data_IF_662799399138
#
_entry.id   IF_662799399138
#
_cell.length_a   1.000
_cell.length_b   1.000
_cell.length_c   1.000
_cell.angle_alpha   90.00
_cell.angle_beta   90.00
_cell.angle_gamma   90.00
#
_symmetry.space_group_name_H-M   'P 1'
#
loop_
_entity.id
_entity.type
_entity.pdbx_description
1 polymer ?
#
# COMPACT_ATOMS: atom_id res chain seq x y z
N UNK A 1 -60.40 -45.83 -22.64
CA UNK A 1 -59.29 -46.91 -23.26
C UNK A 1 -58.23 -45.72 -23.69
N UNK A 2 -57.09 -45.62 -24.00
CA UNK A 2 -56.72 -44.84 -24.76
C UNK A 2 -56.09 -43.27 -24.25
N UNK A 3 -55.05 -43.93 -23.49
CA UNK A 3 -54.02 -42.23 -23.19
C UNK A 3 -53.36 -41.75 -24.60
N UNK A 4 -52.76 -40.86 -24.59
CA UNK A 4 -52.01 -40.71 -25.23
C UNK A 4 -50.79 -39.21 -24.50
N UNK A 5 -49.67 -39.61 -24.10
CA UNK A 5 -48.95 -38.60 -23.79
C UNK A 5 -48.46 -37.35 -24.48
N UNK A 6 -48.15 -36.42 -23.94
CA UNK A 6 -46.99 -35.24 -24.86
C UNK A 6 -46.66 -34.54 -23.42
N UNK A 7 -45.32 -34.91 -23.45
CA UNK A 7 -44.03 -34.05 -22.39
C UNK A 7 -43.53 -33.31 -23.25
N UNK A 8 -43.70 -32.19 -22.01
CA UNK A 8 -42.98 -30.78 -22.42
C UNK A 8 -41.67 -30.81 -20.84
N UNK A 9 -40.50 -30.90 -21.73
CA UNK A 9 -39.34 -30.65 -20.98
C UNK A 9 -39.32 -28.87 -20.60
N UNK A 10 -38.41 -28.65 -20.24
CA UNK A 10 -37.93 -27.06 -20.00
C UNK A 10 -38.48 -26.25 -19.53
N UNK A 11 -37.80 -25.57 -18.01
CA UNK A 11 -36.21 -25.00 -17.82
C UNK A 11 -35.86 -24.51 -16.55
N UNK A 12 -35.03 -25.02 -15.89
CA UNK A 12 -34.31 -24.14 -14.82
C UNK A 12 -34.80 -22.40 -14.36
N UNK A 13 -35.33 -22.40 -13.00
CA UNK A 13 -35.16 -20.92 -12.61
C UNK A 13 -33.49 -20.90 -12.09
N UNK A 14 -33.04 -20.04 -12.95
CA UNK A 14 -31.66 -19.13 -12.43
C UNK A 14 -31.88 -18.70 -11.58
N UNK A 15 -31.83 -18.87 -10.54
CA UNK A 15 -31.40 -17.89 -9.36
C UNK A 15 -30.11 -17.59 -10.17
N UNK A 16 -30.58 -15.58 -10.20
CA UNK A 16 -29.35 -14.62 -10.15
C UNK A 16 -29.12 -14.84 -8.64
N UNK A 17 -28.06 -15.65 -8.56
CA UNK A 17 -27.00 -15.23 -6.80
C UNK A 17 -26.46 -13.39 -7.88
N UNK A 18 -26.86 -12.68 -7.38
CA UNK A 18 -26.14 -11.50 -7.16
C UNK A 18 -25.00 -11.90 -6.19
N UNK A 19 -23.84 -12.22 -6.68
CA UNK A 19 -22.41 -12.21 -6.35
C UNK A 19 -22.01 -10.47 -6.25
N UNK A 20 -22.21 -9.62 -5.68
CA UNK A 20 -21.72 -8.79 -5.43
C UNK A 20 -20.68 -9.10 -4.06
N UNK A 21 -19.71 -9.32 -4.89
CA UNK A 21 -18.44 -9.70 -4.61
C UNK A 21 -18.06 -7.83 -5.03
N UNK A 22 -18.54 -7.22 -3.44
CA UNK A 22 -17.99 -5.80 -3.31
C UNK A 22 -16.75 -5.97 -3.37
N UNK A 23 -15.90 -5.31 -3.41
CA UNK A 23 -14.78 -5.55 -3.60
C UNK A 23 -14.40 -4.51 -2.26
N UNK A 24 -14.92 -5.05 -1.15
CA UNK A 24 -14.38 -4.17 -0.03
C UNK A 24 -12.92 -4.03 0.50
N UNK A 25 -12.82 -2.64 -0.29
CA UNK A 25 -11.55 -2.27 0.13
C UNK A 25 -11.45 -2.32 1.59
N UNK A 26 -10.73 -2.81 2.55
CA UNK A 26 -10.70 -2.28 3.77
C UNK A 26 -9.69 -1.77 4.28
N UNK A 27 -10.11 -0.75 4.34
CA UNK A 27 -9.93 0.55 5.19
C UNK A 27 -9.81 0.34 6.71
N UNK A 28 -8.04 0.32 6.82
CA UNK A 28 -7.24 -0.21 8.06
C UNK A 28 -8.30 0.58 9.11
N UNK A 29 -8.04 0.57 10.64
CA UNK A 29 -8.68 0.97 11.58
C UNK A 29 -8.53 2.86 11.26
N UNK A 30 -8.10 3.75 10.54
CA UNK A 30 -7.80 4.81 10.43
C UNK A 30 -8.59 5.48 9.13
N UNK A 31 -8.99 4.33 8.34
CA UNK A 31 -10.07 4.51 7.26
C UNK A 31 -9.32 4.40 5.79
N UNK A 32 -8.58 4.05 5.98
CA UNK A 32 -7.15 4.12 4.45
C UNK A 32 -6.82 2.35 3.61
N UNK A 33 -7.23 2.57 2.55
CA UNK A 33 -7.45 1.59 1.74
C UNK A 33 -6.17 1.19 1.42
N UNK A 34 -5.67 -0.43 1.52
CA UNK A 34 -4.28 -0.96 1.46
C UNK A 34 -4.09 -0.83 -0.07
N UNK A 35 -2.71 -0.41 -0.57
CA UNK A 35 -2.85 0.00 -1.97
C UNK A 35 -1.47 -1.50 -2.23
N UNK A 36 -0.28 -1.28 -1.59
CA UNK A 36 0.68 -1.84 -1.43
C UNK A 36 1.48 -2.73 -0.49
N UNK A 37 2.47 -3.71 -0.47
CA UNK A 37 3.53 -4.06 0.17
C UNK A 37 4.32 -4.02 -0.18
N UNK A 38 5.81 -3.85 0.16
CA UNK A 38 6.73 -4.37 -0.09
C UNK A 38 8.27 -4.84 0.83
N UNK A 39 8.61 -5.54 0.58
CA UNK A 39 9.70 -6.07 1.41
C UNK A 39 11.15 -5.54 0.91
N UNK A 40 11.60 -4.80 1.85
CA UNK A 40 12.73 -3.78 1.56
C UNK A 40 14.46 -4.55 1.75
N UNK A 41 15.51 -4.38 1.65
CA UNK A 41 16.70 -4.58 2.26
C UNK A 41 17.60 -3.28 1.92
N UNK A 42 17.43 -2.78 3.27
CA UNK A 42 18.12 -1.04 3.50
C UNK A 42 19.41 -1.16 4.11
N UNK A 43 20.35 -0.50 3.52
CA UNK A 43 21.94 0.10 3.76
C UNK A 43 22.16 1.14 4.10
N UNK A 44 23.11 1.55 4.13
CA UNK A 44 23.47 3.16 4.73
C UNK A 44 22.90 4.53 3.82
N UNK A 45 22.38 3.92 2.49
CA UNK A 45 21.40 5.17 2.01
C UNK A 45 20.54 4.25 0.88
N UNK A 46 19.36 3.85 0.72
CA UNK A 46 18.18 3.25 0.03
C UNK A 46 17.17 4.01 0.19
N UNK A 47 16.66 3.78 -1.31
CA UNK A 47 15.51 4.53 -1.95
C UNK A 47 15.18 3.73 -2.62
N UNK A 48 13.56 3.33 -2.45
CA UNK A 48 12.28 2.40 -2.96
C UNK A 48 12.07 2.89 -4.21
N UNK A 49 11.09 2.10 -4.93
CA UNK A 49 10.92 2.49 -6.28
C UNK A 49 9.45 3.53 -5.47
N UNK A 50 9.02 4.58 -6.69
CA UNK A 50 7.86 5.39 -6.19
C UNK A 50 6.77 4.44 -6.75
N UNK A 51 5.68 4.70 -5.94
CA UNK A 51 4.29 4.02 -5.99
C UNK A 51 3.28 5.92 -6.37
N UNK A 52 3.03 5.38 -7.23
CA UNK A 52 1.48 6.35 -7.86
C UNK A 52 0.41 6.17 -6.62
N UNK A 53 -0.12 7.12 -6.03
CA UNK A 53 -1.02 7.23 -5.28
C UNK A 53 -1.48 8.79 -5.15
N UNK A 54 -3.06 8.54 -5.27
CA UNK A 54 -4.32 10.12 -5.00
C UNK A 54 -4.12 10.50 -3.79
N UNK A 55 -3.44 9.68 -2.66
CA UNK A 55 -3.51 10.42 -0.98
C UNK A 55 -3.17 9.20 -0.19
N UNK A 56 -3.76 9.69 1.44
CA UNK A 56 -3.37 8.35 2.05
C UNK A 56 -2.03 8.50 3.31
N UNK A 57 -1.55 7.41 3.25
CA UNK A 57 -0.75 7.09 3.91
C UNK A 57 0.59 6.16 3.54
N UNK A 58 1.38 5.99 4.27
CA UNK A 58 2.62 5.19 4.55
C UNK A 58 2.96 4.85 5.52
N UNK A 59 2.94 3.55 5.51
CA UNK A 59 3.59 2.67 6.86
C UNK A 59 4.77 1.82 6.73
N UNK A 60 5.98 2.19 7.32
CA UNK A 60 7.12 1.48 7.49
C UNK A 60 7.28 0.85 8.85
N UNK A 61 7.16 -0.80 8.42
CA UNK A 61 7.83 -1.44 10.29
C UNK A 61 9.07 -1.97 9.86
N UNK A 62 9.72 -2.25 11.02
CA UNK A 62 11.12 -2.53 10.94
C UNK A 62 10.84 -3.74 11.91
N UNK A 63 11.68 -4.97 11.31
CA UNK A 63 11.62 -6.10 11.95
C UNK A 63 12.21 -6.03 13.42
N UNK A 64 13.47 -5.28 13.44
CA UNK A 64 14.39 -5.11 14.33
C UNK A 64 15.52 -3.68 14.11
N UNK A 65 15.36 -3.16 14.91
CA UNK A 65 16.06 -1.33 15.00
C UNK A 65 16.85 -1.71 15.72
N UNK A 66 18.45 -1.85 15.27
CA UNK A 66 19.49 -1.50 15.79
C UNK A 66 20.46 0.09 15.58
N UNK A 67 19.99 0.56 14.81
CA UNK A 67 20.66 1.76 14.34
C UNK A 67 19.14 2.70 14.02
N UNK A 68 19.98 3.93 14.53
CA UNK A 68 19.08 5.17 14.27
C UNK A 68 18.69 5.69 12.40
N UNK A 69 17.63 5.49 11.81
CA UNK A 69 17.31 6.02 11.01
C UNK A 69 16.95 7.09 10.21
N UNK A 70 17.22 7.94 9.46
CA UNK A 70 16.46 8.58 8.77
C UNK A 70 15.47 8.34 7.66
N UNK A 71 13.91 8.82 7.86
CA UNK A 71 13.83 7.99 6.45
C UNK A 71 12.72 9.31 6.29
N UNK A 72 13.05 9.66 4.74
CA UNK A 72 12.65 11.14 3.80
C UNK A 72 11.24 10.36 2.87
N UNK A 73 9.87 10.81 3.21
CA UNK A 73 9.12 10.93 2.05
C UNK A 73 9.06 11.52 0.66
N UNK A 74 9.04 11.31 -0.05
CA UNK A 74 9.75 12.35 -1.53
C UNK A 74 9.08 12.24 -2.43
N UNK A 75 8.71 13.08 -3.10
CA UNK A 75 7.74 12.61 -4.53
C UNK A 75 9.07 12.75 -5.59
N UNK A 76 8.66 12.09 -6.67
CA UNK A 76 9.39 11.69 -7.79
C UNK A 76 8.72 12.65 -8.55
N UNK A 77 9.47 13.81 -9.27
CA UNK A 77 9.12 14.53 -10.43
C UNK A 77 10.26 14.28 -11.60
N UNK A 78 10.35 13.92 -12.84
CA UNK A 78 11.11 14.05 -13.51
C UNK A 78 11.38 15.47 -14.30
N UNK A 79 10.81 16.73 -13.92
CA UNK A 79 10.95 17.37 -14.63
C UNK A 79 11.27 18.67 -13.35
N UNK A 80 10.93 18.37 -11.90
CA UNK A 80 11.48 19.48 -11.14
C UNK A 80 12.35 18.88 -10.38
N UNK A 81 13.08 19.18 -9.23
CA UNK A 81 14.07 19.31 -8.23
C UNK A 81 12.93 18.06 -7.48
N UNK A 82 12.85 16.89 -6.95
CA UNK A 82 12.10 15.85 -5.68
C UNK A 82 11.81 17.03 -4.78
N UNK A 83 10.45 16.95 -4.47
CA UNK A 83 10.20 17.38 -3.00
C UNK A 83 10.10 16.76 -2.27
N UNK A 84 10.08 17.38 -1.02
CA UNK A 84 10.20 16.83 0.48
C UNK A 84 9.46 16.49 1.20
N UNK A 85 8.38 15.87 0.92
CA UNK A 85 7.29 16.05 1.78
C UNK A 85 7.23 15.80 3.22
N UNK A 86 8.24 15.00 3.62
CA UNK A 86 8.23 14.99 5.27
C UNK A 86 9.76 13.70 5.49
N UNK A 87 10.10 14.43 6.46
CA UNK A 87 11.69 13.74 7.39
C UNK A 87 11.64 13.00 8.34
N UNK A 88 11.38 11.80 8.91
CA UNK A 88 10.90 11.16 10.47
C UNK A 88 12.11 10.07 10.33
N UNK A 89 12.73 10.30 11.82
CA UNK A 89 13.53 9.89 12.91
C UNK A 89 13.34 8.85 13.02
N UNK A 90 13.62 7.82 13.05
CA UNK A 90 13.06 6.32 13.98
C UNK A 90 14.28 6.08 14.72
N UNK A 91 14.21 6.07 15.95
CA UNK A 91 15.45 5.88 17.09
C UNK A 91 15.35 4.25 17.67
N UNK A 92 16.27 4.46 18.50
CA UNK A 92 16.88 2.75 18.77
C UNK A 92 15.74 1.91 19.33
N UNK A 93 15.25 0.80 18.93
CA UNK A 93 13.69 0.05 18.92
C UNK A 93 12.45 0.59 19.14
N UNK A 94 12.53 1.57 18.04
CA UNK A 94 11.50 1.89 17.90
C UNK A 94 10.52 0.97 16.75
N UNK A 95 9.50 0.49 16.28
CA UNK A 95 9.20 -0.58 15.37
C UNK A 95 8.39 -0.07 14.04
N UNK A 96 7.84 0.98 14.14
CA UNK A 96 7.27 1.88 12.70
C UNK A 96 7.53 3.25 12.51
N UNK A 97 7.30 3.59 11.42
CA UNK A 97 7.22 5.20 11.03
C UNK A 97 5.94 5.05 10.58
N UNK A 98 5.21 5.87 10.46
CA UNK A 98 3.89 6.15 9.74
C UNK A 98 3.40 7.71 9.23
N UNK A 99 2.57 7.93 8.13
CA UNK A 99 2.45 8.90 7.65
C UNK A 99 1.08 8.86 7.33
N UNK A 100 0.63 10.05 7.67
CA UNK A 100 -0.96 9.92 7.60
C UNK A 100 -1.44 11.02 6.62
N UNK A 101 -1.94 11.53 6.24
CA UNK A 101 -2.52 12.31 5.79
C UNK A 101 -1.96 13.15 4.45
N UNK A 102 -1.62 12.05 3.90
CA UNK A 102 -0.55 12.58 2.21
C UNK A 102 -1.36 13.36 1.76
N UNK A 103 -1.74 14.21 1.35
CA UNK A 103 -2.68 14.92 0.38
C UNK A 103 -1.27 15.10 -1.00
N UNK A 104 -1.65 14.37 -2.32
CA UNK A 104 -1.22 14.56 -3.45
C UNK A 104 -2.25 15.65 -4.58
N UNK A 105 -1.50 16.96 -4.54
CA UNK A 105 -1.97 18.03 -5.15
C UNK A 105 -2.45 17.65 -6.77
N UNK A 106 -1.75 17.07 -7.45
CA UNK A 106 -2.52 16.14 -8.42
C UNK A 106 -3.03 14.74 -8.72
N UNK A 107 -3.10 14.25 -7.48
CA UNK A 107 -4.02 12.66 -7.51
C UNK A 107 -3.35 12.23 -7.95
N UNK A 108 -2.05 12.22 -8.15
CA UNK A 108 -1.13 10.54 -9.19
C UNK A 108 -0.03 10.80 -8.80
N UNK A 109 0.33 11.69 -7.66
CA UNK A 109 2.33 11.79 -7.56
C UNK A 109 2.84 10.20 -7.18
N UNK A 110 3.74 10.42 -7.89
CA UNK A 110 4.55 9.09 -7.51
C UNK A 110 5.75 9.21 -6.38
N UNK A 111 5.11 8.85 -5.26
CA UNK A 111 6.16 8.91 -3.98
C UNK A 111 6.78 7.88 -3.66
N UNK A 112 7.99 7.62 -3.03
CA UNK A 112 8.86 7.07 -2.46
C UNK A 112 9.60 7.86 -1.52
N UNK A 113 10.30 6.28 -0.97
CA UNK A 113 11.05 6.86 0.66
C UNK A 113 13.12 6.33 0.57
N UNK A 114 13.29 7.53 0.95
CA UNK A 114 14.69 7.28 1.17
C UNK A 114 15.26 7.00 2.31
N UNK A 115 15.66 5.66 2.59
CA UNK A 115 16.37 5.53 3.90
C UNK A 115 17.76 5.81 4.24
N UNK A 116 18.09 6.55 5.20
CA UNK A 116 19.78 6.53 5.42
C UNK A 116 19.63 6.62 7.12
N UNK A 117 20.99 5.72 7.56
CA UNK A 117 21.77 5.73 9.03
C UNK A 117 22.98 6.08 8.35
N UNK A 118 23.63 5.80 9.76
CA UNK A 118 25.10 5.79 9.70
C UNK A 118 25.82 4.39 9.49
N UNK A 119 25.17 2.70 9.94
CA UNK A 119 25.69 1.83 9.51
C UNK A 119 25.11 1.53 8.42
N UNK A 120 26.66 0.75 7.75
CA UNK A 120 26.52 -0.19 6.59
C UNK A 120 25.81 -1.46 6.43
N UNK A 121 25.84 -2.07 7.81
CA UNK A 121 25.14 -3.69 8.03
C UNK A 121 22.91 -3.66 7.23
N UNK A 122 23.57 -4.36 6.28
CA UNK A 122 21.51 -3.97 5.62
C UNK A 122 20.56 -4.59 6.39
N UNK A 123 19.35 -4.38 6.76
CA UNK A 123 18.70 -4.22 7.60
C UNK A 123 17.13 -4.57 6.36
N UNK A 124 16.10 -5.56 7.01
CA UNK A 124 15.14 -5.76 6.60
C UNK A 124 13.50 -4.99 7.22
N UNK A 125 13.17 -3.97 6.10
CA UNK A 125 11.61 -3.64 6.59
C UNK A 125 10.38 -4.22 5.26
N UNK A 126 9.17 -3.53 6.15
CA UNK A 126 8.14 -3.51 5.26
C UNK A 126 7.69 -2.30 5.01
N UNK A 127 7.60 -1.87 4.22
CA UNK A 127 7.19 -0.49 3.64
C UNK A 127 5.06 -1.35 3.43
N UNK A 128 4.62 -0.59 3.75
CA UNK A 128 2.91 -0.52 3.37
C UNK A 128 2.18 0.73 3.31
N UNK A 129 1.73 0.96 1.97
CA UNK A 129 1.09 2.45 1.06
C UNK A 129 -0.14 2.05 1.07
N UNK A 130 -1.01 3.22 1.59
CA UNK A 130 -2.43 3.32 2.05
C UNK A 130 -3.02 4.38 0.98
N UNK A 131 -4.24 4.26 0.30
CA UNK A 131 -5.00 5.62 0.10
C UNK A 131 -5.96 6.02 0.97
#
# INVERSE_FOLDING_TARGET
>A
MKMNKLKKFVSGLTVCSLLLVGNTAFADSAGWQYIASQRWTVDSDTTTTAVSMDGGGVKVCFSDVDYEYRVTLKEQDPANPDETYSSKTLGKGSSCLTWSEINSESGKEELYLNFSKVSKNPDSINVVWYD
#
